data_IF_067182368262
#
_entry.id   IF_067182368262
#
_cell.length_a   1.000
_cell.length_b   1.000
_cell.length_c   1.000
_cell.angle_alpha   90.00
_cell.angle_beta   90.00
_cell.angle_gamma   90.00
#
_symmetry.space_group_name_H-M   'P 1'
#
loop_
_entity.id
_entity.type
_entity.pdbx_description
1 polymer ?
#
# COMPACT_ATOMS: atom_id res chain seq x y z
N UNK A 1 -50.97 35.66 20.96
CA UNK A 1 -50.16 36.04 19.48
C UNK A 1 -48.55 36.08 19.94
N UNK A 2 -47.86 34.69 19.86
CA UNK A 2 -46.77 34.91 20.09
C UNK A 2 -45.77 33.73 19.37
N UNK A 3 -44.89 33.64 17.74
CA UNK A 3 -44.97 32.60 17.13
C UNK A 3 -42.90 32.87 17.81
N UNK A 4 -42.76 31.98 18.69
CA UNK A 4 -41.62 31.39 18.61
C UNK A 4 -40.81 30.36 17.33
N UNK A 5 -39.79 31.42 16.98
CA UNK A 5 -39.15 30.87 15.38
C UNK A 5 -38.17 29.32 16.27
N UNK A 6 -38.33 28.25 15.86
CA UNK A 6 -37.49 27.24 16.18
C UNK A 6 -36.45 27.63 14.72
N UNK A 7 -34.67 27.28 15.64
CA UNK A 7 -33.65 27.52 15.18
C UNK A 7 -33.56 26.13 15.21
N UNK A 8 -32.87 26.01 13.73
CA UNK A 8 -32.70 24.48 13.35
C UNK A 8 -31.09 25.22 13.01
N UNK A 9 -30.66 24.41 13.73
CA UNK A 9 -28.84 24.42 13.51
C UNK A 9 -28.21 23.12 14.02
N UNK A 10 -28.61 22.19 13.46
CA UNK A 10 -27.91 20.78 13.32
C UNK A 10 -26.39 21.04 12.55
N UNK A 11 -25.65 21.35 12.64
CA UNK A 11 -24.26 21.11 12.11
C UNK A 11 -24.25 19.78 12.56
N UNK A 12 -23.73 18.85 11.21
CA UNK A 12 -23.07 17.72 11.40
C UNK A 12 -21.78 17.77 12.22
N UNK A 13 -21.24 17.23 13.13
CA UNK A 13 -19.69 17.07 13.27
C UNK A 13 -19.28 16.49 12.42
N UNK A 14 -18.63 16.99 11.32
CA UNK A 14 -17.45 15.80 10.66
C UNK A 14 -16.31 15.49 11.84
N UNK A 15 -16.52 13.81 11.80
CA UNK A 15 -15.20 13.63 12.81
C UNK A 15 -14.15 14.16 12.25
N UNK A 16 -13.34 15.13 13.43
CA UNK A 16 -12.16 15.51 13.00
C UNK A 16 -11.18 14.07 12.96
N UNK A 17 -10.60 14.47 11.50
CA UNK A 17 -9.47 13.28 11.59
C UNK A 17 -8.47 13.37 12.57
N UNK A 18 -8.44 12.13 13.09
CA UNK A 18 -7.04 11.87 14.09
C UNK A 18 -6.19 12.57 13.42
N UNK A 19 -5.25 13.20 14.31
CA UNK A 19 -3.91 13.66 13.74
C UNK A 19 -3.02 11.95 13.36
N UNK A 20 -3.17 11.47 12.32
CA UNK A 20 -2.23 10.67 11.75
C UNK A 20 -0.95 11.13 12.33
N UNK A 21 -0.37 10.51 13.34
CA UNK A 21 1.11 11.22 13.79
C UNK A 21 1.80 9.68 13.07
N UNK A 22 1.93 10.26 11.63
CA UNK A 22 3.24 9.64 10.88
C UNK A 22 4.14 10.17 11.14
N UNK A 23 5.13 9.37 11.56
CA UNK A 23 6.49 9.75 11.60
C UNK A 23 6.85 8.97 10.39
N UNK A 24 7.19 9.86 8.91
CA UNK A 24 7.16 9.13 8.02
C UNK A 24 9.13 8.25 8.09
N UNK A 25 8.92 7.27 7.66
CA UNK A 25 9.96 6.15 8.02
C UNK A 25 10.83 5.54 6.65
N UNK A 26 10.35 5.18 6.15
CA UNK A 26 10.58 4.00 4.72
C UNK A 26 10.92 5.47 3.56
N UNK A 27 10.08 6.53 3.20
CA UNK A 27 10.70 7.37 2.30
C UNK A 27 12.14 8.24 2.98
N UNK A 28 13.08 7.30 2.88
CA UNK A 28 14.07 7.97 3.61
C UNK A 28 15.22 7.07 2.40
N UNK A 29 16.76 7.55 2.20
CA UNK A 29 17.50 6.67 1.85
C UNK A 29 18.08 5.67 2.53
N UNK A 30 17.69 4.97 3.72
CA UNK A 30 17.77 4.17 4.68
C UNK A 30 16.37 3.22 4.25
N UNK A 31 15.43 3.61 4.31
CA UNK A 31 14.28 2.73 3.63
C UNK A 31 14.42 2.08 2.50
N UNK A 32 14.61 3.68 1.72
CA UNK A 32 14.82 2.68 0.10
C UNK A 32 15.89 1.94 -0.33
N UNK A 33 17.34 1.75 0.81
CA UNK A 33 18.11 0.70 0.66
C UNK A 33 17.59 -0.31 1.34
N UNK A 34 16.87 -0.80 2.14
CA UNK A 34 16.60 -1.61 2.50
C UNK A 34 15.34 -2.43 1.87
N UNK A 35 14.45 -1.55 1.30
CA UNK A 35 13.11 -2.08 0.26
C UNK A 35 13.95 -2.98 -0.77
N UNK A 36 15.33 -2.28 -1.29
CA UNK A 36 15.67 -2.61 -2.52
C UNK A 36 16.59 -4.16 -2.27
N UNK A 37 16.93 -3.80 -1.00
CA UNK A 37 18.01 -5.12 -0.52
C UNK A 37 16.94 -6.43 -0.38
N UNK A 38 15.71 -6.18 0.45
CA UNK A 38 14.47 -7.05 0.19
C UNK A 38 13.96 -7.35 -1.28
N UNK A 39 13.52 -6.67 -1.97
CA UNK A 39 13.02 -6.82 -3.13
C UNK A 39 14.15 -7.59 -3.89
N UNK A 40 15.34 -7.20 -3.43
CA UNK A 40 16.46 -7.74 -4.66
C UNK A 40 16.54 -9.28 -4.28
N UNK A 41 16.76 -9.58 -3.17
CA UNK A 41 16.30 -10.89 -2.62
C UNK A 41 15.55 -11.91 -2.98
N UNK A 42 13.88 -11.31 -3.62
CA UNK A 42 12.93 -12.37 -3.37
C UNK A 42 12.68 -12.03 -4.87
N UNK A 43 13.37 -10.81 -5.87
CA UNK A 43 13.05 -10.95 -7.12
C UNK A 43 14.01 -10.91 -8.54
N UNK A 44 15.44 -11.24 -7.70
CA UNK A 44 16.55 -11.65 -8.70
C UNK A 44 16.55 -10.84 -10.11
N UNK A 45 15.97 -9.65 -10.08
CA UNK A 45 15.69 -8.43 -10.78
C UNK A 45 16.30 -6.72 -9.98
N UNK A 46 16.77 -6.14 -10.89
CA UNK A 46 16.95 -4.71 -10.35
C UNK A 46 15.13 -3.76 -10.79
N UNK A 47 14.94 -3.45 -9.01
CA UNK A 47 13.90 -2.69 -9.35
C UNK A 47 14.52 -0.94 -9.11
N UNK A 48 13.86 -0.43 -10.56
CA UNK A 48 13.82 1.09 -10.82
C UNK A 48 13.59 1.72 -9.38
N UNK A 49 13.96 2.78 -9.37
CA UNK A 49 14.06 4.07 -8.58
C UNK A 49 12.53 4.55 -8.19
N UNK A 50 11.93 5.20 -9.25
CA UNK A 50 10.33 5.49 -8.54
C UNK A 50 9.60 3.79 -8.57
N UNK A 51 9.81 3.17 -8.46
CA UNK A 51 9.07 2.07 -7.83
C UNK A 51 9.52 1.97 -6.45
N UNK A 52 10.78 2.43 -6.04
CA UNK A 52 10.98 2.36 -4.59
C UNK A 52 10.06 3.47 -3.75
N UNK A 53 10.74 4.65 -4.80
CA UNK A 53 10.03 5.56 -4.18
C UNK A 53 8.36 5.92 -3.58
N UNK A 54 7.66 5.04 -5.15
CA UNK A 54 6.03 5.18 -4.63
C UNK A 54 6.01 3.87 -3.68
N UNK A 55 6.82 2.66 -2.96
CA UNK A 55 6.32 1.74 -2.54
C UNK A 55 6.62 2.30 -1.19
N UNK A 56 7.74 3.11 -0.37
CA UNK A 56 8.04 3.42 0.41
C UNK A 56 7.54 4.93 0.81
N UNK A 57 6.31 5.80 0.11
CA UNK A 57 5.60 6.52 0.34
C UNK A 57 4.24 5.92 0.88
N UNK A 58 3.73 4.68 0.13
CA UNK A 58 2.91 4.24 0.81
C UNK A 58 2.89 3.54 2.22
N UNK A 59 4.15 2.97 1.79
CA UNK A 59 4.25 2.27 3.47
C UNK A 59 4.56 3.42 4.55
N UNK A 60 4.78 4.80 4.14
CA UNK A 60 4.69 6.00 5.34
C UNK A 60 3.17 6.47 5.41
N UNK A 61 1.98 5.82 5.28
CA UNK A 61 0.87 6.08 5.29
C UNK A 61 0.61 6.95 3.59
N UNK A 62 1.36 7.20 3.01
CA UNK A 62 0.80 8.74 1.72
C UNK A 62 0.20 7.61 1.00
N UNK A 63 -0.97 8.27 -0.13
CA UNK A 63 -1.68 7.80 -1.09
C UNK A 63 -0.67 7.73 -2.36
N UNK A 64 -0.90 7.07 -2.92
CA UNK A 64 0.17 6.90 -4.56
C UNK A 64 -1.06 6.99 -5.57
N UNK A 65 -0.86 8.15 -6.67
CA UNK A 65 -1.21 8.14 -7.74
C UNK A 65 -0.30 8.30 -8.67
N UNK A 66 0.12 6.62 -9.26
CA UNK A 66 1.50 6.24 -10.44
C UNK A 66 0.67 6.10 -12.11
N UNK A 67 1.58 7.29 -12.31
CA UNK A 67 1.03 7.46 -14.13
C UNK A 67 2.02 6.59 -14.90
N UNK A 68 1.85 5.47 -15.25
CA UNK A 68 2.48 4.54 -16.02
C UNK A 68 2.21 4.48 -17.59
N UNK A 69 3.15 4.38 -18.37
CA UNK A 69 2.92 3.71 -19.65
C UNK A 69 2.52 2.19 -19.76
N UNK A 70 1.44 1.80 -20.83
CA UNK A 70 0.95 0.33 -21.08
C UNK A 70 1.71 -0.42 -21.02
N UNK A 71 2.34 -1.55 -20.90
CA UNK A 71 3.09 -2.74 -20.75
C UNK A 71 4.09 -2.21 -19.48
N UNK A 72 4.52 -1.25 -19.04
CA UNK A 72 4.82 -0.58 -17.86
C UNK A 72 4.27 -1.73 -16.67
N UNK A 73 5.73 -1.84 -15.37
CA UNK A 73 5.34 -3.24 -14.80
C UNK A 73 4.62 -3.03 -13.34
N UNK A 74 3.22 -2.04 -13.79
CA UNK A 74 2.14 -1.60 -12.99
C UNK A 74 1.94 -2.57 -11.96
N UNK A 75 1.53 -4.24 -12.12
CA UNK A 75 1.27 -5.53 -11.59
C UNK A 75 2.40 -5.39 -10.74
N UNK A 76 3.52 -5.25 -11.04
CA UNK A 76 5.02 -5.05 -10.33
C UNK A 76 4.82 -4.07 -9.00
N UNK A 77 3.97 -3.39 -8.91
CA UNK A 77 4.21 -2.46 -7.97
C UNK A 77 3.13 -2.90 -6.26
N UNK A 78 2.27 -3.70 -6.83
CA UNK A 78 1.22 -4.40 -6.05
C UNK A 78 2.25 -5.43 -5.49
N UNK A 79 2.92 -6.24 -6.01
CA UNK A 79 3.62 -7.49 -6.21
C UNK A 79 5.09 -6.97 -4.83
N UNK A 80 5.32 -6.00 -5.24
CA UNK A 80 6.64 -5.35 -4.35
C UNK A 80 6.24 -5.04 -3.27
N UNK A 81 5.30 -4.13 -3.12
CA UNK A 81 4.59 -3.47 -2.10
C UNK A 81 4.05 -4.62 -1.28
N UNK A 82 3.65 -5.53 -1.53
CA UNK A 82 3.42 -7.16 -0.85
C UNK A 82 4.97 -7.72 -0.27
N UNK A 83 5.72 -7.82 -0.93
CA UNK A 83 6.71 -8.98 -0.36
C UNK A 83 7.26 -7.77 0.43
N UNK A 84 7.69 -6.07 0.47
CA UNK A 84 8.47 -5.49 1.65
C UNK A 84 7.86 -5.54 2.82
N UNK A 85 6.55 -5.71 2.88
CA UNK A 85 5.67 -5.46 3.73
C UNK A 85 5.29 -6.87 4.22
N UNK A 86 5.04 -8.14 3.82
CA UNK A 86 5.31 -8.97 4.31
C UNK A 86 6.58 -9.45 4.68
N UNK A 87 7.84 -9.30 4.18
CA UNK A 87 9.47 -10.01 4.92
C UNK A 87 9.79 -9.01 6.43
N UNK A 88 8.83 -7.61 6.21
CA UNK A 88 8.95 -6.99 7.26
C UNK A 88 7.92 -7.34 8.64
N UNK A 89 7.06 -8.09 7.64
CA UNK A 89 5.94 -8.84 8.92
C UNK A 89 6.55 -9.53 9.74
N UNK A 90 7.19 -10.26 8.80
CA UNK A 90 7.79 -11.88 8.94
C UNK A 90 9.16 -11.54 10.63
N UNK A 91 9.93 -10.84 10.22
CA UNK A 91 11.21 -10.35 11.03
C UNK A 91 11.09 -8.66 11.27
N UNK A 92 10.89 -8.77 12.01
CA UNK A 92 10.90 -6.98 13.24
C UNK A 92 12.17 -6.31 13.40
N UNK A 93 13.00 -7.31 13.61
CA UNK A 93 14.68 -6.83 13.42
C UNK A 93 15.27 -6.04 11.96
N UNK A 94 14.04 -6.31 10.83
CA UNK A 94 14.55 -5.76 9.63
C UNK A 94 13.56 -4.33 9.82
N UNK A 95 12.77 -4.12 10.61
CA UNK A 95 12.00 -3.21 10.60
C UNK A 95 13.03 -1.82 10.81
N UNK A 96 12.46 -0.53 10.62
CA UNK A 96 13.14 0.79 10.33
C UNK A 96 12.03 1.42 11.66
N UNK A 97 13.23 1.58 13.04
CA UNK A 97 11.97 2.83 13.79
C UNK A 97 11.22 1.85 14.64
N UNK A 98 11.34 0.68 14.44
CA UNK A 98 10.21 -0.54 15.21
C UNK A 98 8.91 -0.25 15.01
N UNK A 99 8.94 0.39 13.62
CA UNK A 99 7.50 0.37 12.90
C UNK A 99 7.47 -1.01 12.19
N UNK A 100 6.19 -2.11 12.77
CA UNK A 100 6.20 -2.96 12.11
C UNK A 100 4.44 -3.36 11.61
N UNK A 101 4.50 -4.02 10.43
CA UNK A 101 3.44 -4.49 9.68
C UNK A 101 2.37 -5.14 10.63
N UNK A 102 1.14 -5.93 10.21
CA UNK A 102 0.41 -6.82 10.39
C UNK A 102 1.20 -8.16 10.33
N UNK A 103 1.30 -9.31 11.36
CA UNK A 103 1.91 -10.57 10.85
C UNK A 103 1.00 -11.23 9.94
N UNK A 104 0.16 -11.32 9.22
CA UNK A 104 -0.53 -11.51 7.92
C UNK A 104 -1.12 -10.40 6.69
N UNK A 105 -0.09 -9.63 6.89
CA UNK A 105 -0.83 -8.28 5.69
C UNK A 105 -1.45 -8.68 4.00
N UNK A 106 -2.96 -8.18 4.20
CA UNK A 106 -3.68 -8.60 3.14
C UNK A 106 -3.42 -7.38 2.13
N UNK A 107 -3.98 -7.41 1.14
CA UNK A 107 -3.78 -6.66 -0.08
C UNK A 107 -4.99 -6.82 -1.01
N UNK A 108 -6.06 -5.52 -1.18
CA UNK A 108 -7.19 -5.61 -2.10
C UNK A 108 -6.80 -4.93 -2.96
N UNK A 109 -6.84 -5.22 -3.93
CA UNK A 109 -6.81 -5.00 -6.06
C UNK A 109 -8.04 -4.79 -6.60
N UNK A 110 -8.65 -3.65 -6.93
CA UNK A 110 -9.68 -3.30 -7.19
C UNK A 110 -8.95 -3.41 -9.09
N UNK A 111 -9.70 -4.47 -9.98
CA UNK A 111 -9.66 -4.48 -10.96
C UNK A 111 -10.76 -3.99 -12.06
N UNK A 112 -11.46 -2.96 -13.50
CA UNK A 112 -12.02 -2.85 -13.83
C UNK A 112 -12.59 -4.25 -14.34
N UNK A 113 -12.03 -5.62 -14.83
CA UNK A 113 -12.33 -6.44 -15.65
C UNK A 113 -11.66 -7.80 -15.13
N UNK A 114 -12.75 -8.78 -15.03
CA UNK A 114 -12.02 -10.14 -14.86
C UNK A 114 -10.90 -10.60 -15.79
N UNK A 115 -10.80 -10.65 -16.12
CA UNK A 115 -10.01 -10.91 -17.42
C UNK A 115 -8.08 -10.34 -16.69
N UNK A 116 -8.66 -9.26 -16.38
CA UNK A 116 -7.30 -8.30 -15.54
C UNK A 116 -6.99 -9.55 -14.13
N UNK A 117 -8.52 -9.46 -13.26
CA UNK A 117 -7.80 -10.65 -12.57
C UNK A 117 -7.48 -11.19 -12.14
N UNK A 118 -7.65 -12.37 -13.45
CA UNK A 118 -7.37 -13.35 -13.71
C UNK A 118 -5.81 -13.82 -13.95
N UNK A 119 -5.77 -12.55 -14.60
CA UNK A 119 -3.93 -12.25 -15.04
C UNK A 119 -2.69 -12.30 -14.26
N UNK A 120 -3.66 -11.51 -12.96
CA UNK A 120 -2.94 -10.68 -11.98
C UNK A 120 -2.74 -12.18 -10.54
N UNK A 121 -3.70 -12.68 -10.52
CA UNK A 121 -3.65 -13.80 -9.53
C UNK A 121 -2.40 -14.50 -10.40
N UNK A 122 -2.37 -15.47 -11.61
CA UNK A 122 -1.75 -16.12 -12.05
C UNK A 122 -0.19 -15.46 -11.56
N UNK A 123 0.13 -14.03 -11.94
CA UNK A 123 1.83 -13.45 -12.06
C UNK A 123 1.73 -13.34 -10.15
N UNK A 124 0.57 -13.41 -9.32
CA UNK A 124 1.09 -12.97 -7.96
C UNK A 124 1.46 -14.50 -6.99
N UNK A 125 0.92 -15.51 -7.73
CA UNK A 125 1.21 -16.68 -7.04
C UNK A 125 2.58 -16.82 -7.06
N UNK A 126 2.82 -17.23 -9.18
CA UNK A 126 4.59 -16.86 -9.36
C UNK A 126 5.69 -16.44 -8.32
N UNK A 127 4.98 -15.17 -8.02
CA UNK A 127 5.91 -14.69 -6.74
C UNK A 127 5.46 -15.08 -5.36
N UNK A 128 5.13 -15.90 -4.91
CA UNK A 128 4.59 -16.51 -3.52
C UNK A 128 3.09 -15.82 -3.05
N UNK A 129 2.64 -15.03 -3.07
CA UNK A 129 1.31 -14.38 -2.89
C UNK A 129 0.45 -15.22 -3.18
N UNK A 130 0.14 -15.68 -2.61
CA UNK A 130 -1.68 -15.86 -2.22
C UNK A 130 -2.89 -15.20 -2.71
N UNK A 131 -3.38 -15.57 -4.00
CA UNK A 131 -4.53 -14.52 -4.09
C UNK A 131 -5.64 -14.98 -4.46
N UNK A 132 -6.87 -15.02 -3.76
CA UNK A 132 -8.04 -15.29 -4.51
C UNK A 132 -8.80 -14.25 -5.37
N UNK A 133 -9.68 -14.53 -5.99
CA UNK A 133 -10.84 -13.35 -7.05
C UNK A 133 -12.20 -13.87 -5.92
N UNK A 134 -12.37 -12.52 -5.46
CA UNK A 134 -13.72 -12.47 -5.32
C UNK A 134 -14.75 -12.40 -6.44
N UNK A 135 -16.07 -12.84 -6.72
CA UNK A 135 -16.30 -12.51 -7.84
C UNK A 135 -17.83 -12.57 -7.74
N UNK A 136 -19.00 -11.49 -7.99
CA UNK A 136 -20.54 -11.42 -7.58
C UNK A 136 -20.94 -12.42 -7.96
#
# INVERSE_FOLDING_TARGET
>A
MSLTMLSLSENPEIPSADPITTQAVYDTPAGHTLARRILFQLLQFSVHDYQIYGICAVMDGLDLVATMATGGVKTGYFIMLMLVVHAISQDTSVTLRNVSFLKDPGLIIICPKKALQEDMVSKMVQFGLPTIVATE
#
